data_IF_625401697096
#
_entry.id   IF_625401697096
#
_cell.length_a   1.000
_cell.length_b   1.000
_cell.length_c   1.000
_cell.angle_alpha   90.00
_cell.angle_beta   90.00
_cell.angle_gamma   90.00
#
_symmetry.space_group_name_H-M   'P 1'
#
loop_
_entity.id
_entity.type
_entity.pdbx_description
1 polymer ?
#
# COMPACT_ATOMS: atom_id res chain seq x y z
N UNK A 1 6.34 14.87 44.54
CA UNK A 1 6.26 14.23 43.26
C UNK A 1 5.57 13.24 42.92
N UNK A 2 4.76 13.18 41.83
CA UNK A 2 4.05 12.07 40.79
C UNK A 2 5.30 11.28 40.44
N UNK A 3 5.78 9.99 40.96
CA UNK A 3 6.77 9.29 40.25
C UNK A 3 7.09 9.11 38.32
N UNK A 4 7.23 9.47 37.71
CA UNK A 4 7.28 9.62 36.49
C UNK A 4 7.04 8.04 35.70
N UNK A 5 5.83 7.52 35.10
CA UNK A 5 5.90 6.41 34.00
C UNK A 5 6.93 6.05 33.70
N UNK A 6 7.40 4.93 33.32
CA UNK A 6 8.39 3.67 32.92
C UNK A 6 7.84 2.99 32.06
N UNK A 7 7.83 2.17 30.95
CA UNK A 7 7.98 0.85 30.28
C UNK A 7 8.07 0.10 30.55
N UNK A 8 9.28 -0.38 32.21
CA UNK A 8 10.09 -1.34 31.66
C UNK A 8 9.07 -2.93 31.89
N UNK A 9 7.91 -2.27 33.10
CA UNK A 9 7.15 -3.98 32.60
C UNK A 9 5.96 -4.14 31.38
N UNK A 10 6.27 -3.17 30.70
CA UNK A 10 5.77 -3.56 29.01
C UNK A 10 6.26 -4.22 28.36
N UNK A 11 7.86 -3.70 28.14
CA UNK A 11 8.45 -3.87 27.53
C UNK A 11 9.34 -5.67 27.73
N UNK A 12 9.22 -6.02 29.52
CA UNK A 12 9.67 -7.16 29.86
C UNK A 12 9.01 -8.10 29.20
N UNK A 13 7.46 -7.96 29.64
CA UNK A 13 6.11 -8.63 29.12
C UNK A 13 5.93 -8.94 27.64
N UNK A 14 6.21 -7.70 26.64
CA UNK A 14 6.11 -8.17 25.13
C UNK A 14 7.71 -8.25 25.04
N UNK A 15 8.91 -8.84 24.89
CA UNK A 15 9.72 -8.99 23.89
C UNK A 15 10.25 -9.03 23.04
N UNK A 16 11.20 -8.34 22.60
CA UNK A 16 11.00 -7.44 21.48
C UNK A 16 11.63 -8.77 20.52
N UNK A 17 11.19 -9.30 19.51
CA UNK A 17 11.71 -10.34 18.72
C UNK A 17 12.14 -9.83 17.11
N UNK A 18 13.73 -9.90 16.56
CA UNK A 18 14.27 -9.38 15.33
C UNK A 18 13.77 -10.16 14.71
N UNK A 19 13.36 -11.71 14.44
CA UNK A 19 13.06 -12.70 13.34
C UNK A 19 11.77 -12.50 13.08
N UNK A 20 10.95 -11.36 13.28
CA UNK A 20 9.58 -11.15 13.16
C UNK A 20 8.77 -10.09 13.53
N UNK A 21 7.71 -9.16 12.67
CA UNK A 21 6.79 -8.27 13.25
C UNK A 21 5.67 -8.62 14.19
N UNK A 22 6.38 -8.17 15.37
CA UNK A 22 5.62 -7.99 16.50
C UNK A 22 4.44 -7.07 16.81
N UNK A 23 3.02 -7.04 16.25
CA UNK A 23 2.05 -6.13 16.45
C UNK A 23 0.95 -6.81 17.24
N UNK A 24 0.17 -5.84 17.39
CA UNK A 24 -0.86 -6.04 18.40
C UNK A 24 -1.91 -5.03 18.03
N UNK A 25 -3.36 -5.05 18.12
CA UNK A 25 -3.95 -4.03 17.77
C UNK A 25 -4.71 -4.17 19.90
N UNK A 26 -4.75 -2.98 20.42
CA UNK A 26 -5.52 -2.93 21.74
C UNK A 26 -6.41 -1.57 22.04
N UNK A 27 -7.35 -1.73 23.28
CA UNK A 27 -7.85 -0.62 23.55
C UNK A 27 -7.22 0.32 24.31
N UNK A 28 -7.13 2.04 23.60
CA UNK A 28 -6.78 2.97 24.55
C UNK A 28 -7.47 3.25 25.35
N UNK A 29 -7.00 4.84 26.33
CA UNK A 29 -7.20 4.62 27.70
C UNK A 29 -8.67 5.42 27.60
N UNK A 30 -9.14 5.82 26.31
CA UNK A 30 -10.42 6.40 25.69
C UNK A 30 -11.32 5.15 24.75
N UNK A 31 -10.71 3.91 24.94
CA UNK A 31 -11.70 2.73 24.51
C UNK A 31 -11.59 2.86 22.75
N UNK A 32 -10.91 3.63 22.18
CA UNK A 32 -10.29 3.82 20.80
C UNK A 32 -9.40 2.70 20.53
N UNK A 33 -9.64 1.98 19.49
CA UNK A 33 -8.43 0.95 18.69
C UNK A 33 -7.42 1.77 18.30
N UNK A 34 -6.06 1.33 18.35
CA UNK A 34 -4.77 1.64 18.63
C UNK A 34 -4.09 0.48 18.12
N UNK A 35 -2.83 0.35 17.01
CA UNK A 35 -1.76 -0.33 16.89
C UNK A 35 -0.67 -0.04 17.81
N UNK A 36 -0.21 -1.25 18.31
CA UNK A 36 0.98 -1.23 18.48
C UNK A 36 2.07 -2.42 18.23
N UNK A 37 3.43 -1.47 17.49
CA UNK A 37 4.40 -2.37 16.92
C UNK A 37 5.37 -2.66 18.18
N UNK A 38 6.27 -3.61 18.58
CA UNK A 38 7.07 -3.52 19.19
C UNK A 38 8.70 -3.33 18.23
N UNK A 39 8.96 -2.44 18.49
CA UNK A 39 10.54 -2.02 17.60
C UNK A 39 11.54 -2.36 18.84
N UNK A 40 13.03 -2.22 18.47
CA UNK A 40 14.15 -2.63 19.24
C UNK A 40 14.07 -2.07 20.54
N UNK A 41 14.53 -0.85 20.70
CA UNK A 41 14.53 0.02 21.97
C UNK A 41 12.53 0.12 22.53
N UNK A 42 11.69 0.32 21.95
CA UNK A 42 10.65 0.59 21.90
C UNK A 42 9.48 0.17 21.75
N UNK A 43 8.10 1.06 21.36
CA UNK A 43 7.12 0.57 21.24
C UNK A 43 6.05 1.86 20.16
N UNK A 44 6.31 1.57 18.83
CA UNK A 44 5.20 1.96 18.12
C UNK A 44 3.59 2.54 18.85
N UNK A 45 2.95 3.12 18.87
CA UNK A 45 0.93 3.36 19.35
C UNK A 45 0.90 4.54 18.10
N UNK A 46 0.11 3.50 17.30
CA UNK A 46 -0.39 3.94 16.22
C UNK A 46 -2.15 4.11 16.08
N UNK A 47 -2.49 5.55 15.74
CA UNK A 47 -3.68 5.71 15.40
C UNK A 47 -4.43 4.47 14.07
N UNK A 48 -5.62 3.72 14.36
CA UNK A 48 -6.35 3.54 13.33
C UNK A 48 -7.03 4.08 12.36
N UNK A 49 -7.06 5.26 12.10
CA UNK A 49 -7.49 6.16 11.41
C UNK A 49 -7.05 7.84 11.46
N UNK A 50 -6.68 8.28 10.43
CA UNK A 50 -6.08 9.75 10.34
C UNK A 50 -4.38 9.85 9.83
N UNK A 51 -3.96 10.36 10.43
CA UNK A 51 -2.54 10.23 10.55
C UNK A 51 -2.19 9.29 12.02
N UNK A 52 -0.50 8.17 11.60
CA UNK A 52 -0.61 7.49 12.82
C UNK A 52 0.09 8.03 13.88
N UNK A 53 0.31 8.83 14.12
CA UNK A 53 0.67 9.78 15.59
C UNK A 53 -0.52 10.65 16.12
N UNK A 54 -1.73 10.71 15.32
CA UNK A 54 -2.99 11.08 15.91
C UNK A 54 -2.75 13.01 16.13
N UNK A 55 -1.41 13.52 15.46
CA UNK A 55 -1.44 14.89 15.05
C UNK A 55 -2.60 15.25 14.27
N UNK A 56 -2.93 16.49 14.05
CA UNK A 56 -3.99 17.27 12.93
C UNK A 56 -3.29 18.14 12.72
N UNK A 57 -3.22 18.22 11.11
CA UNK A 57 -2.23 19.33 10.89
C UNK A 57 -2.88 20.48 10.05
N UNK A 58 -2.95 21.31 10.75
CA UNK A 58 -3.96 22.94 10.51
C UNK A 58 -4.87 22.50 10.34
N UNK A 59 -5.61 21.31 11.28
CA UNK A 59 -6.86 20.69 11.22
C UNK A 59 -7.55 19.82 9.71
N UNK A 60 -6.17 19.29 9.10
CA UNK A 60 -6.32 18.05 7.96
C UNK A 60 -6.02 16.64 9.03
N UNK A 61 -6.74 16.12 8.76
CA UNK A 61 -6.51 14.38 9.20
C UNK A 61 -5.26 13.81 8.90
N UNK A 62 -4.37 14.53 7.79
CA UNK A 62 -3.00 14.22 7.33
C UNK A 62 -2.63 15.04 6.81
N UNK A 63 -1.06 15.19 6.78
CA UNK A 63 -0.43 16.34 5.44
C UNK A 63 -0.48 15.94 3.87
N UNK A 64 -1.04 14.81 3.46
CA UNK A 64 -1.22 15.03 2.37
C UNK A 64 -2.44 15.81 2.23
N UNK A 65 -4.02 16.02 2.88
CA UNK A 65 -4.98 16.34 2.82
C UNK A 65 -4.73 18.16 2.68
N UNK A 66 -3.62 18.04 4.27
CA UNK A 66 -3.15 19.81 4.40
C UNK A 66 -2.45 20.28 2.75
N UNK A 67 -1.74 19.34 2.31
CA UNK A 67 -1.27 20.08 0.82
C UNK A 67 -2.49 20.09 -0.29
N UNK A 68 -3.22 19.22 -0.61
CA UNK A 68 -4.35 19.27 -0.99
C UNK A 68 -5.01 20.51 -0.55
N UNK A 69 -5.27 21.37 0.33
CA UNK A 69 -5.75 22.57 1.06
C UNK A 69 -5.16 23.51 0.11
N UNK A 70 -3.72 23.59 0.61
CA UNK A 70 -3.28 24.56 -0.42
C UNK A 70 -2.88 24.40 -1.09
N UNK A 71 -2.96 23.14 -2.08
CA UNK A 71 -3.22 23.39 -3.50
C UNK A 71 -4.40 24.23 -4.05
N UNK A 72 -5.66 24.00 -3.55
CA UNK A 72 -6.44 24.20 -4.14
C UNK A 72 -7.14 25.76 -3.52
N UNK A 73 -6.01 26.15 -2.20
CA UNK A 73 -6.27 27.67 -1.82
C UNK A 73 -5.51 28.59 -2.72
N UNK A 74 -3.80 28.25 -3.53
CA UNK A 74 -3.12 28.62 -4.25
C UNK A 74 -2.28 27.54 -5.13
N UNK A 75 -2.91 27.37 -6.37
CA UNK A 75 -2.47 26.39 -7.70
C UNK A 75 -1.21 26.47 -7.54
N UNK A 76 -0.37 27.30 -7.34
CA UNK A 76 1.27 27.35 -7.68
C UNK A 76 1.76 27.40 -6.38
N UNK A 77 1.59 26.69 -5.28
CA UNK A 77 2.17 26.35 -4.23
C UNK A 77 3.23 25.36 -4.25
N UNK A 78 4.40 25.67 -4.23
CA UNK A 78 5.66 24.85 -4.15
C UNK A 78 5.75 24.39 -3.15
N UNK A 79 6.42 22.78 -2.67
CA UNK A 79 6.85 22.70 -1.46
C UNK A 79 8.06 23.55 -0.78
N UNK A 80 7.44 23.81 0.58
CA UNK A 80 9.21 24.68 1.53
C UNK A 80 9.22 22.73 2.53
N UNK A 81 10.20 23.45 2.75
CA UNK A 81 11.56 22.53 3.71
C UNK A 81 10.83 21.77 4.81
N UNK A 82 10.02 22.97 5.24
CA UNK A 82 9.07 22.10 6.49
C UNK A 82 8.64 21.32 5.94
N UNK A 83 7.83 21.24 4.62
CA UNK A 83 7.00 20.34 3.96
C UNK A 83 7.05 19.07 3.61
N UNK A 84 8.90 19.28 3.28
CA UNK A 84 9.32 17.71 2.73
C UNK A 84 9.34 17.56 4.44
N UNK A 85 9.75 18.20 4.91
CA UNK A 85 9.97 17.61 6.64
C UNK A 85 8.92 16.43 7.08
N UNK A 86 7.96 17.36 6.91
CA UNK A 86 6.39 16.23 7.64
C UNK A 86 5.53 15.21 6.47
N UNK A 87 6.37 15.58 4.96
CA UNK A 87 5.89 14.27 3.90
C UNK A 87 7.09 13.15 4.88
N UNK A 88 8.32 12.96 4.57
CA UNK A 88 9.22 11.98 4.65
C UNK A 88 8.23 11.65 6.27
N UNK A 89 8.27 12.48 7.00
CA UNK A 89 7.53 12.06 8.50
C UNK A 89 5.92 11.05 8.14
N UNK A 90 5.44 11.30 7.15
CA UNK A 90 4.04 10.72 6.86
C UNK A 90 4.19 9.61 6.61
N UNK A 91 5.15 9.19 5.14
CA UNK A 91 5.48 8.11 4.53
C UNK A 91 5.93 6.75 5.79
N UNK A 92 7.32 7.10 6.87
CA UNK A 92 7.53 6.34 7.31
C UNK A 92 6.49 5.55 8.47
N UNK A 93 5.14 6.49 8.80
CA UNK A 93 4.14 6.55 9.67
C UNK A 93 3.34 5.72 9.14
N UNK A 94 2.88 5.74 7.83
CA UNK A 94 2.12 5.11 7.16
C UNK A 94 2.67 3.58 6.77
N UNK A 95 3.77 3.95 6.31
CA UNK A 95 4.58 2.69 6.05
C UNK A 95 4.62 1.74 7.20
N UNK A 96 4.96 2.12 8.39
CA UNK A 96 4.66 1.35 10.02
C UNK A 96 3.04 0.60 10.47
N UNK A 97 2.19 1.63 9.77
CA UNK A 97 0.76 1.02 10.21
C UNK A 97 0.36 0.12 8.82
N UNK A 98 0.63 0.39 7.60
CA UNK A 98 1.03 -0.69 6.56
C UNK A 98 0.68 -2.26 6.99
N UNK A 99 2.23 -2.25 7.49
CA UNK A 99 3.05 -3.23 7.97
C UNK A 99 2.37 -4.15 8.61
N UNK A 100 1.78 -3.47 9.94
CA UNK A 100 0.91 -3.70 10.96
C UNK A 100 -0.25 -4.18 10.40
N UNK A 101 -0.79 -4.26 9.59
CA UNK A 101 -2.15 -4.35 8.68
C UNK A 101 -1.91 -5.28 7.84
N UNK A 102 -1.15 -5.24 7.37
CA UNK A 102 -0.68 -6.23 6.80
C UNK A 102 -0.55 -7.79 7.57
N UNK A 103 0.14 -7.90 8.64
CA UNK A 103 0.75 -9.04 9.39
C UNK A 103 -0.54 -8.95 10.50
N UNK A 104 -1.51 -8.80 10.61
CA UNK A 104 -2.76 -8.47 11.33
C UNK A 104 -4.10 -8.82 10.20
N UNK A 105 -3.86 -9.30 9.10
CA UNK A 105 -4.95 -9.57 8.00
C UNK A 105 -5.55 -8.50 7.96
N UNK A 106 -5.42 -6.81 8.16
CA UNK A 106 -6.45 -5.91 7.88
C UNK A 106 -6.48 -5.71 6.49
N UNK A 107 -6.67 -6.62 5.42
CA UNK A 107 -5.88 -6.36 4.34
C UNK A 107 -6.08 -4.96 3.40
N UNK A 108 -7.99 -4.75 3.75
CA UNK A 108 -8.52 -3.93 3.40
C UNK A 108 -7.62 -2.02 3.93
N UNK A 109 -7.25 -2.32 5.35
CA UNK A 109 -6.75 -1.04 5.77
C UNK A 109 -4.99 -0.97 5.26
N UNK A 110 -4.56 -2.11 4.88
CA UNK A 110 -3.13 -2.03 4.47
C UNK A 110 -3.30 -1.18 2.89
N UNK A 111 -4.23 -1.70 2.33
CA UNK A 111 -4.72 -0.89 0.79
C UNK A 111 -4.73 0.66 0.66
N UNK A 112 -5.84 0.70 1.90
CA UNK A 112 -5.89 2.34 2.10
C UNK A 112 -4.63 2.91 2.63
N UNK A 113 -3.89 2.26 3.01
CA UNK A 113 -2.36 3.15 3.72
C UNK A 113 -1.51 3.12 2.75
N UNK A 114 -1.47 2.19 1.50
CA UNK A 114 -0.92 2.23 0.44
C UNK A 114 -0.98 3.34 -0.27
N UNK A 115 -2.75 3.18 -1.17
CA UNK A 115 -3.27 4.43 -1.75
C UNK A 115 -3.23 5.68 -1.04
N UNK A 116 -2.78 5.81 0.35
CA UNK A 116 -2.84 7.38 0.43
C UNK A 116 -1.31 7.57 0.64
N UNK A 117 -0.28 6.74 0.47
CA UNK A 117 0.87 7.02 0.18
C UNK A 117 1.32 7.52 -1.15
N UNK A 118 0.90 6.09 -1.89
CA UNK A 118 1.00 6.50 -3.36
C UNK A 118 0.27 8.22 -4.01
N UNK A 119 -0.90 8.59 -3.69
CA UNK A 119 -1.66 9.68 -3.65
C UNK A 119 -0.33 11.07 -3.22
N UNK A 120 -0.19 10.52 -1.98
CA UNK A 120 1.39 11.64 -1.62
C UNK A 120 1.99 11.65 -2.50
N UNK A 121 2.98 10.65 -2.87
CA UNK A 121 4.11 10.55 -3.90
C UNK A 121 3.79 11.12 -5.43
N UNK A 122 2.57 11.22 -5.53
CA UNK A 122 2.11 11.49 -6.62
C UNK A 122 1.68 12.97 -6.84
N UNK A 123 1.34 14.02 -5.70
CA UNK A 123 1.48 15.31 -5.37
C UNK A 123 2.61 15.58 -5.22
N UNK A 124 3.85 14.50 -5.02
CA UNK A 124 4.79 15.53 -4.11
C UNK A 124 5.50 15.88 -5.68
N UNK A 125 5.70 15.14 -6.64
CA UNK A 125 6.15 14.81 -8.33
C UNK A 125 5.31 16.27 -8.37
N UNK A 126 3.84 16.38 -8.28
CA UNK A 126 3.64 17.71 -8.92
C UNK A 126 3.80 19.29 -8.14
N UNK A 127 4.03 18.84 -7.42
CA UNK A 127 4.65 20.23 -6.08
C UNK A 127 5.92 20.41 -6.25
N UNK A 128 6.71 19.90 -6.28
CA UNK A 128 8.29 20.05 -5.99
C UNK A 128 8.33 20.59 -7.03
N UNK A 129 9.62 21.41 -7.34
CA UNK A 129 10.81 21.78 -7.85
C UNK A 129 12.25 21.57 -8.25
N UNK A 130 12.16 20.40 -6.89
CA UNK A 130 13.75 20.11 -6.35
C UNK A 130 13.53 18.19 -6.85
N UNK A 131 14.05 17.99 -8.09
CA UNK A 131 13.97 16.69 -8.72
C UNK A 131 14.26 15.70 -8.01
N UNK A 132 15.86 15.90 -7.40
CA UNK A 132 16.74 15.16 -6.65
C UNK A 132 15.89 14.47 -5.04
N UNK A 133 15.10 15.84 -4.73
CA UNK A 133 14.07 15.09 -3.31
C UNK A 133 13.07 14.36 -3.99
N UNK A 134 12.32 14.51 -4.84
CA UNK A 134 11.26 13.53 -5.74
C UNK A 134 11.72 12.33 -5.87
N UNK A 135 13.23 12.31 -6.51
CA UNK A 135 13.39 11.03 -7.10
C UNK A 135 14.15 10.24 -5.31
N UNK A 136 14.53 10.35 -3.99
CA UNK A 136 14.67 10.20 -3.14
C UNK A 136 13.27 9.08 -2.18
N UNK A 137 12.18 9.88 -2.63
CA UNK A 137 11.04 8.78 -2.70
C UNK A 137 10.21 8.09 -3.88
N UNK A 138 10.16 8.36 -4.92
CA UNK A 138 9.52 7.69 -5.59
C UNK A 138 11.13 6.03 -5.87
N UNK A 139 12.08 6.21 -5.73
CA UNK A 139 12.66 5.06 -5.45
C UNK A 139 11.77 3.83 -5.03
N UNK A 140 11.20 4.00 -3.95
CA UNK A 140 10.32 3.62 -2.97
C UNK A 140 8.98 2.84 -3.49
N UNK A 141 8.52 3.44 -4.52
CA UNK A 141 7.09 3.66 -5.16
C UNK A 141 6.71 1.99 -5.50
N UNK A 142 8.14 1.04 -6.20
CA UNK A 142 7.56 -0.46 -6.00
C UNK A 142 7.50 -1.14 -5.21
N UNK A 143 7.94 -0.78 -3.55
CA UNK A 143 7.72 -1.37 -2.40
C UNK A 143 6.23 -1.22 -1.88
N UNK A 144 5.39 -0.03 -2.39
CA UNK A 144 4.16 -0.03 -2.15
C UNK A 144 3.41 -0.27 -2.25
N UNK A 145 3.72 -0.18 -3.84
CA UNK A 145 2.63 -1.14 -5.47
C UNK A 145 2.53 -2.37 -4.78
N UNK A 146 3.98 -3.49 -4.51
CA UNK A 146 3.68 -4.29 -4.07
C UNK A 146 3.31 -4.48 -2.79
N UNK A 147 3.16 -3.80 -1.42
CA UNK A 147 2.71 -3.90 -0.44
C UNK A 147 0.78 -3.81 -0.42
N UNK A 148 0.93 -2.99 -1.48
CA UNK A 148 -0.85 -2.68 -2.36
C UNK A 148 -1.32 -3.92 -2.78
N UNK A 149 -0.61 -4.35 -4.05
CA UNK A 149 -1.05 -5.83 -4.49
C UNK A 149 -1.02 -6.98 -4.23
N UNK A 150 0.04 -7.09 -3.05
CA UNK A 150 -0.08 -8.23 -2.13
C UNK A 150 -1.66 -8.11 -0.93
N UNK A 151 -1.63 -7.16 -0.67
CA UNK A 151 -2.62 -6.46 0.22
C UNK A 151 -4.14 -6.92 -0.42
N UNK A 152 -4.22 -5.96 -1.73
CA UNK A 152 -5.56 -6.34 -2.35
C UNK A 152 -5.62 -8.19 -2.25
N UNK A 153 -4.71 -8.96 -3.14
CA UNK A 153 -4.89 -10.16 -3.50
C UNK A 153 -5.53 -10.94 -2.61
N UNK A 154 -4.70 -10.46 -1.23
CA UNK A 154 -5.47 -11.21 0.12
C UNK A 154 -6.58 -11.05 0.55
N UNK A 155 -6.82 -9.47 0.14
CA UNK A 155 -8.08 -9.73 0.40
C UNK A 155 -9.56 -9.91 -0.11
N UNK A 156 -8.98 -10.11 -1.38
CA UNK A 156 -9.75 -10.68 -2.36
C UNK A 156 -9.82 -12.21 -1.86
N UNK A 157 -9.00 -13.08 -1.71
CA UNK A 157 -8.84 -13.97 -1.25
C UNK A 157 -9.71 -14.68 -0.31
N UNK A 158 -9.93 -13.52 0.70
CA UNK A 158 -10.72 -13.81 2.10
C UNK A 158 -12.24 -13.71 1.71
N UNK A 159 -12.61 -12.51 0.78
CA UNK A 159 -13.27 -11.72 0.68
C UNK A 159 -14.59 -12.52 -0.81
N UNK A 160 -13.70 -12.60 -1.47
CA UNK A 160 -14.08 -13.14 -3.15
C UNK A 160 -13.84 -14.41 -3.50
N UNK A 161 -13.09 -14.43 -4.33
CA UNK A 161 -12.43 -15.47 -5.14
C UNK A 161 -11.10 -16.15 -5.51
N UNK A 162 -10.31 -16.75 -5.45
CA UNK A 162 -8.93 -16.78 -6.00
C UNK A 162 -8.66 -16.26 -7.36
N UNK A 163 -9.82 -16.33 -8.51
CA UNK A 163 -9.53 -15.80 -9.70
C UNK A 163 -9.42 -14.31 -9.72
N UNK A 164 -10.59 -13.64 -8.46
CA UNK A 164 -10.30 -12.44 -8.32
C UNK A 164 -8.36 -11.99 -7.84
N UNK A 165 -8.40 -13.10 -7.02
CA UNK A 165 -6.92 -12.51 -6.30
C UNK A 165 -6.48 -12.20 -7.19
N UNK A 166 -5.88 -13.39 -8.11
CA UNK A 166 -5.17 -13.79 -9.27
C UNK A 166 -5.11 -12.62 -10.14
N UNK A 167 -6.27 -11.83 -10.74
CA UNK A 167 -6.98 -10.72 -11.60
C UNK A 167 -6.16 -9.46 -10.70
N UNK A 168 -6.41 -9.56 -9.32
CA UNK A 168 -5.60 -8.02 -8.70
C UNK A 168 -4.12 -8.17 -8.80
N UNK A 169 -3.05 -9.18 -8.59
CA UNK A 169 -2.04 -9.94 -8.99
C UNK A 169 -1.65 -9.39 -10.50
N UNK A 170 -2.42 -9.43 -11.09
CA UNK A 170 -2.43 -9.02 -12.83
C UNK A 170 -2.05 -7.66 -12.63
N UNK A 171 -3.45 -6.83 -12.51
CA UNK A 171 -3.23 -5.47 -11.89
C UNK A 171 -2.34 -4.37 -11.74
N UNK A 172 -1.91 -5.28 -10.26
CA UNK A 172 -0.62 -4.52 -9.78
C UNK A 172 0.59 -5.13 -10.60
N UNK A 173 0.82 -6.52 -11.29
CA UNK A 173 1.98 -6.45 -12.11
C UNK A 173 1.78 -5.37 -13.49
N UNK A 174 0.73 -5.13 -14.03
CA UNK A 174 0.69 -3.92 -14.95
C UNK A 174 0.78 -2.75 -14.83
N UNK A 175 0.67 -2.45 -13.40
CA UNK A 175 0.59 -1.31 -12.51
C UNK A 175 2.14 -1.07 -12.67
N UNK A 176 3.15 -2.21 -11.90
CA UNK A 176 4.70 -2.20 -11.67
C UNK A 176 5.04 -2.10 -13.07
N UNK A 177 4.86 -3.21 -14.22
CA UNK A 177 5.17 -2.73 -15.27
C UNK A 177 5.43 -1.05 -16.10
N UNK A 178 4.16 -0.63 -16.18
CA UNK A 178 4.01 0.81 -16.23
C UNK A 178 5.36 1.41 -15.56
N UNK A 179 5.29 1.32 -14.27
CA UNK A 179 6.22 2.38 -13.27
C UNK A 179 7.79 1.75 -13.97
N UNK A 180 7.99 0.72 -14.56
CA UNK A 180 9.40 0.57 -15.12
C UNK A 180 9.82 0.65 -16.36
N UNK A 181 8.36 1.27 -16.67
CA UNK A 181 8.76 1.70 -18.51
C UNK A 181 8.54 3.72 -18.33
N UNK A 182 8.31 3.85 -17.30
CA UNK A 182 8.18 5.38 -16.94
C UNK A 182 9.44 5.61 -16.61
N UNK A 183 10.22 4.90 -16.04
CA UNK A 183 11.60 5.21 -15.79
C UNK A 183 12.42 4.55 -16.59
N UNK A 184 12.26 4.28 -17.48
CA UNK A 184 13.26 3.45 -18.73
C UNK A 184 14.28 2.15 -18.44
N UNK A 185 13.39 1.62 -17.41
CA UNK A 185 13.78 0.56 -16.68
C UNK A 185 13.54 -1.05 -16.98
N UNK A 186 12.49 -1.00 -17.73
CA UNK A 186 11.37 -2.14 -18.65
C UNK A 186 12.42 -3.83 -18.46
N UNK A 187 13.62 -3.56 -19.13
CA UNK A 187 14.30 -4.43 -19.26
C UNK A 187 14.97 -5.13 -18.28
N UNK A 188 14.87 -4.77 -16.89
CA UNK A 188 14.78 -4.99 -15.68
C UNK A 188 13.77 -5.53 -14.37
N UNK A 189 12.90 -5.53 -15.28
CA UNK A 189 11.41 -5.63 -14.89
C UNK A 189 11.08 -7.36 -14.64
N UNK A 190 11.42 -8.39 -15.18
CA UNK A 190 11.45 -9.67 -14.75
C UNK A 190 11.97 -10.39 -13.99
N UNK A 191 13.51 -9.45 -13.84
CA UNK A 191 14.55 -9.75 -12.87
C UNK A 191 14.26 -9.04 -11.28
N UNK A 192 13.42 -8.30 -11.18
CA UNK A 192 13.07 -7.72 -9.73
C UNK A 192 12.23 -8.82 -9.04
N UNK A 193 12.69 -8.64 -7.60
CA UNK A 193 12.52 -9.23 -6.85
C UNK A 193 11.32 -8.90 -6.05
N UNK A 194 10.92 -8.27 -6.06
CA UNK A 194 8.80 -7.51 -6.00
C UNK A 194 8.22 -8.21 -7.38
N UNK A 195 8.74 -8.04 -8.30
CA UNK A 195 8.01 -8.78 -9.64
C UNK A 195 7.62 -9.84 -9.51
N UNK A 196 9.10 -10.99 -9.32
CA UNK A 196 9.40 -12.40 -8.94
C UNK A 196 8.56 -12.98 -7.69
N UNK A 197 8.72 -12.19 -6.77
CA UNK A 197 7.65 -12.60 -5.53
C UNK A 197 6.32 -12.56 -5.77
N UNK A 198 5.87 -11.35 -6.64
CA UNK A 198 4.19 -11.46 -7.00
C UNK A 198 3.69 -12.28 -7.68
N UNK A 199 4.69 -12.35 -9.17
CA UNK A 199 4.48 -13.49 -10.13
C UNK A 199 4.60 -14.93 -9.43
N UNK A 200 5.29 -15.45 -8.45
CA UNK A 200 4.98 -16.53 -6.95
C UNK A 200 3.78 -16.63 -6.36
N UNK A 201 3.33 -15.52 -5.96
CA UNK A 201 1.95 -15.85 -5.16
C UNK A 201 1.15 -16.11 -5.96
N UNK A 202 0.82 -15.24 -7.17
CA UNK A 202 -0.26 -15.61 -8.19
C UNK A 202 -0.33 -17.10 -8.88
N UNK A 203 0.54 -17.61 -9.06
CA UNK A 203 1.20 -19.04 -9.35
C UNK A 203 0.90 -20.14 -8.63
N UNK A 204 1.10 -20.07 -7.40
CA UNK A 204 0.87 -20.62 -6.07
C UNK A 204 -0.53 -20.33 -5.59
N UNK A 205 -1.43 -18.99 -5.65
CA UNK A 205 -2.99 -19.21 -5.66
C UNK A 205 -3.26 -20.19 -6.95
N UNK A 206 -2.79 -19.67 -8.16
CA UNK A 206 -3.53 -20.54 -9.07
C UNK A 206 -3.41 -22.14 -9.12
N UNK A 207 -2.14 -22.60 -8.69
CA UNK A 207 -1.64 -24.10 -8.32
C UNK A 207 -2.90 -24.88 -6.96
N UNK A 208 -3.08 -24.07 -6.20
CA UNK A 208 -3.68 -24.30 -4.73
C UNK A 208 -5.29 -24.39 -4.89
N UNK A 209 -5.83 -23.13 -5.53
CA UNK A 209 -7.34 -23.29 -5.89
C UNK A 209 -7.72 -24.18 -7.32
N UNK A 210 -6.62 -23.98 -8.21
CA UNK A 210 -6.77 -24.48 -8.98
C UNK A 210 -7.68 -24.17 -10.44
N UNK A 211 -6.93 -22.32 -10.30
CA UNK A 211 -7.80 -21.63 -11.51
C UNK A 211 -6.89 -21.75 -12.63
N UNK A 212 -7.91 -21.89 -13.48
CA UNK A 212 -7.43 -21.50 -15.09
C UNK A 212 -7.24 -20.31 -15.60
N UNK A 213 -6.64 -20.12 -16.68
CA UNK A 213 -6.70 -18.44 -17.38
C UNK A 213 -8.16 -17.71 -16.74
N UNK A 214 -7.58 -17.08 -16.65
CA UNK A 214 -8.55 -15.67 -15.86
C UNK A 214 -9.70 -15.38 -17.00
N UNK A 215 -10.57 -15.03 -16.59
CA UNK A 215 -11.24 -14.08 -17.97
C UNK A 215 -10.70 -12.94 -18.35
N UNK A 216 -10.34 -12.45 -17.83
CA UNK A 216 -9.33 -11.07 -18.74
C UNK A 216 -8.07 -11.99 -19.38
N UNK A 217 -7.04 -12.96 -19.10
CA UNK A 217 -6.00 -13.19 -19.50
C UNK A 217 -6.83 -14.32 -20.71
N UNK A 218 -8.20 -15.03 -20.57
CA UNK A 218 -8.77 -15.78 -21.85
C UNK A 218 -9.28 -14.55 -22.37
N UNK A 219 -9.39 -13.37 -22.62
CA UNK A 219 -9.43 -12.07 -23.36
C UNK A 219 -8.54 -11.53 -24.08
N UNK A 220 -7.45 -11.34 -23.64
CA UNK A 220 -6.22 -10.93 -24.12
C UNK A 220 -5.67 -11.55 -25.14
N UNK A 221 -5.84 -13.26 -24.56
CA UNK A 221 -5.17 -14.11 -25.74
C UNK A 221 -6.47 -14.34 -26.95
N UNK A 222 -7.26 -14.20 -26.66
CA UNK A 222 -8.62 -13.97 -27.86
C UNK A 222 -7.89 -12.91 -28.50
N UNK A 223 -7.73 -11.76 -28.35
CA UNK A 223 -7.27 -10.71 -29.11
C UNK A 223 -6.02 -10.76 -29.52
N UNK A 224 -4.90 -11.22 -28.70
CA UNK A 224 -3.93 -11.49 -29.25
C UNK A 224 -3.95 -12.34 -30.87
N UNK A 225 -4.59 -13.63 -30.96
CA UNK A 225 -4.86 -14.50 -32.09
C UNK A 225 -6.48 -14.12 -32.79
N UNK A 226 -6.77 -12.64 -32.98
CA UNK A 226 -7.51 -12.31 -33.89
C UNK A 226 -8.75 -13.00 -33.87
N UNK A 227 -9.49 -13.49 -32.33
CA UNK A 227 -10.67 -14.49 -32.01
C UNK A 227 -11.75 -13.01 -31.45
N UNK A 228 -11.96 -12.20 -32.52
CA UNK A 228 -12.66 -10.94 -31.93
C UNK A 228 -13.79 -11.54 -31.76
N UNK A 229 -14.20 -12.67 -32.09
CA UNK A 229 -16.22 -12.33 -31.69
C UNK A 229 -15.90 -13.37 -29.85
N UNK A 230 -15.00 -14.31 -29.66
CA UNK A 230 -14.38 -14.71 -28.79
C UNK A 230 -14.34 -13.53 -27.50
N UNK A 231 -13.50 -12.40 -27.96
CA UNK A 231 -12.75 -11.84 -27.17
C UNK A 231 -14.13 -10.48 -27.15
N UNK A 232 -15.20 -10.87 -27.89
CA UNK A 232 -16.37 -9.63 -27.66
C UNK A 232 -17.51 -10.54 -26.61
N UNK A 233 -17.25 -11.87 -26.43
CA UNK A 233 -18.08 -12.41 -25.57
C UNK A 233 -17.28 -12.16 -23.93
N UNK A 234 -16.40 -12.48 -24.16
CA UNK A 234 -15.59 -12.49 -23.10
C UNK A 234 -15.61 -11.17 -22.57
N UNK A 235 -15.34 -9.94 -22.95
CA UNK A 235 -15.43 -8.69 -22.50
C UNK A 235 -16.83 -8.61 -21.93
N UNK A 236 -17.90 -9.24 -22.77
CA UNK A 236 -19.58 -8.50 -22.49
C UNK A 236 -19.93 -9.77 -21.12
N UNK A 237 -18.79 -10.53 -20.60
CA UNK A 237 -19.21 -11.40 -19.13
C UNK A 237 -18.15 -10.52 -17.88
N UNK A 238 -17.57 -10.52 -18.61
CA UNK A 238 -16.50 -8.84 -17.47
C UNK A 238 -17.19 -7.59 -17.17
N UNK A 239 -17.97 -7.48 -18.16
CA UNK A 239 -19.06 -5.95 -17.58
C UNK A 239 -19.54 -6.70 -16.86
N UNK A 240 -20.43 -7.59 -17.22
CA UNK A 240 -21.45 -8.42 -16.73
C UNK A 240 -21.06 -8.34 -14.90
N UNK A 241 -19.73 -8.72 -14.81
CA UNK A 241 -19.29 -9.19 -13.38
C UNK A 241 -18.94 -8.10 -12.51
N UNK A 242 -18.37 -6.84 -13.11
CA UNK A 242 -18.05 -5.61 -12.91
C UNK A 242 -18.90 -4.52 -11.74
N UNK A 243 -20.60 -4.95 -12.64
CA UNK A 243 -21.57 -4.69 -12.65
C UNK A 243 -22.87 -5.23 -11.44
N UNK A 244 -22.10 -5.91 -10.46
CA UNK A 244 -23.41 -6.52 -9.92
C UNK A 244 -22.20 -6.77 -8.11
#
# INVERSE_FOLDING_TARGET
>A
MKRPRHLDDLLKRWAFDPSTLNVRMIKGKDDRDVLQMRVDMGILQLETTGRPDGELINGSDSYLEHLNLCRLNEPEYELTEQDCNEIDREFMQFYHRRICWLRLQFYHRAVMDADHTLRLMDLCEDLSDDPEWSSTHEQYRPFVLFHRTQAEALGELEENTAEEAIQAINRGLETLRAFFVKHDAEEHFDEDELIVRLVELRESLRTEYSVGQTLRERLEHAVEHEHYELAAQLRDELTRRETH
#
